data_IF_734391664638
#
_entry.id   IF_734391664638
#
_cell.length_a   1.000
_cell.length_b   1.000
_cell.length_c   1.000
_cell.angle_alpha   90.00
_cell.angle_beta   90.00
_cell.angle_gamma   90.00
#
_symmetry.space_group_name_H-M   'P 1'
#
loop_
_entity.id
_entity.type
_entity.pdbx_description
1 polymer ?
#
# COMPACT_ATOMS: atom_id res chain seq x y z
N UNK A 1 -16.75 49.31 -56.76
CA UNK A 1 -16.20 48.15 -56.48
C UNK A 1 -16.72 47.74 -54.87
N UNK A 2 -17.27 46.82 -54.15
CA UNK A 2 -17.58 46.82 -53.16
C UNK A 2 -16.76 45.44 -52.73
N UNK A 3 -15.92 44.89 -51.47
CA UNK A 3 -15.26 44.04 -51.48
C UNK A 3 -16.27 43.17 -50.30
N UNK A 4 -16.61 42.42 -50.36
CA UNK A 4 -17.44 41.39 -49.17
C UNK A 4 -16.19 40.89 -48.73
N UNK A 5 -16.45 41.11 -47.67
CA UNK A 5 -14.84 40.04 -46.63
C UNK A 5 -15.67 39.15 -45.76
N UNK A 6 -15.98 37.74 -46.39
CA UNK A 6 -16.01 36.74 -45.63
C UNK A 6 -15.55 36.03 -44.51
N UNK A 7 -16.31 36.57 -43.70
CA UNK A 7 -15.95 35.86 -41.94
C UNK A 7 -16.14 34.18 -41.92
N UNK A 8 -15.00 33.00 -42.03
CA UNK A 8 -15.36 32.33 -41.61
C UNK A 8 -15.06 31.66 -40.40
N UNK A 9 -16.08 31.49 -39.81
CA UNK A 9 -16.35 31.04 -38.46
C UNK A 9 -16.06 29.52 -38.02
N UNK A 10 -14.54 29.25 -38.00
CA UNK A 10 -14.29 27.85 -37.64
C UNK A 10 -14.78 27.66 -36.03
N UNK A 11 -15.77 26.76 -35.88
CA UNK A 11 -16.58 25.75 -34.64
C UNK A 11 -15.53 24.80 -34.43
N UNK A 12 -14.94 24.77 -33.57
CA UNK A 12 -14.23 24.14 -32.33
C UNK A 12 -14.85 23.15 -31.94
N UNK A 13 -15.11 21.89 -32.50
CA UNK A 13 -15.82 20.68 -31.82
C UNK A 13 -15.11 20.38 -30.77
N UNK A 14 -15.35 20.70 -29.40
CA UNK A 14 -14.23 19.83 -28.27
C UNK A 14 -15.04 18.37 -27.91
N UNK A 15 -14.19 17.53 -28.83
CA UNK A 15 -14.95 15.81 -28.41
C UNK A 15 -14.26 15.69 -26.69
N UNK A 16 -15.55 16.25 -26.00
CA UNK A 16 -15.00 15.85 -24.17
C UNK A 16 -15.77 14.22 -24.21
N UNK A 17 -14.57 13.39 -24.61
CA UNK A 17 -14.53 11.99 -24.18
C UNK A 17 -15.42 11.85 -23.25
N UNK A 18 -16.28 11.01 -23.24
CA UNK A 18 -17.12 10.26 -21.72
C UNK A 18 -15.80 9.62 -20.82
N UNK A 19 -15.25 9.81 -19.70
CA UNK A 19 -14.50 8.90 -18.96
C UNK A 19 -15.30 7.59 -18.72
N UNK A 20 -15.14 6.52 -19.30
CA UNK A 20 -15.54 5.15 -19.12
C UNK A 20 -15.25 5.01 -17.41
N UNK A 21 -16.51 5.46 -16.99
CA UNK A 21 -16.58 5.01 -15.70
C UNK A 21 -17.00 2.96 -16.22
N UNK A 22 -15.75 2.19 -15.25
CA UNK A 22 -15.52 0.69 -15.73
C UNK A 22 -16.47 -0.09 -14.68
N UNK A 23 -17.38 -0.38 -14.82
CA UNK A 23 -18.66 -1.06 -14.03
C UNK A 23 -17.99 -1.67 -12.85
N UNK A 24 -18.28 -1.96 -11.91
CA UNK A 24 -17.71 -2.62 -10.58
C UNK A 24 -17.76 -3.58 -11.11
N UNK A 25 -16.39 -4.55 -11.28
CA UNK A 25 -16.23 -6.09 -11.21
C UNK A 25 -17.32 -7.01 -10.61
N UNK A 26 -17.81 -7.61 -11.06
CA UNK A 26 -18.80 -8.10 -10.59
C UNK A 26 -18.72 -8.77 -8.76
N UNK A 27 -19.81 -9.07 -8.17
CA UNK A 27 -18.96 -9.44 -6.60
C UNK A 27 -17.91 -10.01 -6.43
N UNK A 28 -17.97 -11.46 -7.05
CA UNK A 28 -17.04 -12.50 -7.20
C UNK A 28 -15.45 -12.10 -7.49
N UNK A 29 -15.74 -11.31 -8.70
CA UNK A 29 -13.98 -10.19 -9.24
C UNK A 29 -13.49 -9.67 -8.21
N UNK A 30 -14.56 -8.84 -6.91
CA UNK A 30 -14.12 -8.28 -6.10
C UNK A 30 -13.53 -8.65 -4.97
N UNK A 31 -14.45 -10.04 -4.78
CA UNK A 31 -13.79 -11.14 -3.42
C UNK A 31 -12.76 -11.35 -3.73
N UNK A 32 -12.25 -12.13 -4.87
CA UNK A 32 -11.27 -13.07 -5.40
C UNK A 32 -9.92 -11.73 -5.27
N UNK A 33 -10.55 -10.32 -5.51
CA UNK A 33 -9.28 -9.17 -5.81
C UNK A 33 -8.94 -8.70 -4.72
N UNK A 34 -9.84 -8.76 -3.55
CA UNK A 34 -9.80 -8.41 -2.05
C UNK A 34 -8.84 -9.56 -1.41
N UNK A 35 -9.35 -10.57 -1.47
CA UNK A 35 -8.52 -11.87 -1.44
C UNK A 35 -6.76 -11.94 -1.68
N UNK A 36 -6.74 -11.74 -2.99
CA UNK A 36 -5.60 -11.56 -3.60
C UNK A 36 -4.35 -10.41 -3.26
N UNK A 37 -4.73 -9.06 -2.62
CA UNK A 37 -4.45 -8.28 -2.32
C UNK A 37 -3.96 -7.95 -0.78
N UNK A 38 -4.70 -8.59 0.18
CA UNK A 38 -4.29 -8.94 1.59
C UNK A 38 -3.73 -10.36 1.72
N UNK A 39 -3.03 -10.79 0.68
CA UNK A 39 -1.99 -11.86 0.48
C UNK A 39 -0.70 -11.23 0.32
N UNK A 40 -1.11 -10.54 -0.20
CA UNK A 40 -0.12 -9.10 -1.09
C UNK A 40 0.66 -8.86 -0.09
N UNK A 41 -0.48 -7.87 0.85
CA UNK A 41 -0.52 -7.30 2.05
C UNK A 41 0.45 -7.87 3.23
N UNK A 42 0.08 -9.42 3.65
CA UNK A 42 0.54 -9.93 4.26
C UNK A 42 2.01 -10.33 3.87
N UNK A 43 2.41 -10.51 2.66
CA UNK A 43 3.92 -11.06 1.86
C UNK A 43 4.35 -10.05 2.76
N UNK A 44 4.58 -9.01 2.35
CA UNK A 44 5.49 -7.48 2.34
C UNK A 44 5.70 -6.76 3.89
N UNK A 45 4.51 -7.15 4.41
CA UNK A 45 4.28 -7.38 5.84
C UNK A 45 5.52 -7.96 6.80
N UNK A 46 5.64 -9.09 6.05
CA UNK A 46 6.49 -10.29 6.41
C UNK A 46 5.52 -10.80 7.86
N UNK A 47 4.13 -10.97 7.85
CA UNK A 47 3.04 -11.34 8.66
C UNK A 47 2.45 -13.03 8.50
N UNK A 48 2.12 -13.31 9.52
CA UNK A 48 1.35 -14.55 9.46
C UNK A 48 2.57 -15.72 8.81
N UNK A 49 2.47 -16.50 7.90
CA UNK A 49 2.99 -17.70 6.88
C UNK A 49 3.87 -17.01 5.84
N UNK A 50 4.47 -15.63 5.92
CA UNK A 50 4.96 -15.36 5.51
C UNK A 50 6.16 -14.38 6.38
N UNK A 51 6.20 -14.90 7.34
CA UNK A 51 7.20 -14.47 8.40
C UNK A 51 8.81 -14.78 8.20
N UNK A 52 9.78 -14.01 8.56
CA UNK A 52 11.08 -14.05 8.02
C UNK A 52 11.78 -14.22 9.57
N UNK A 53 12.38 -14.99 9.95
CA UNK A 53 13.40 -15.13 10.88
C UNK A 53 14.43 -14.18 11.25
N UNK A 54 14.75 -13.97 10.12
CA UNK A 54 15.84 -12.58 10.19
C UNK A 54 15.41 -11.42 9.97
N UNK A 55 15.15 -10.66 10.46
CA UNK A 55 15.16 -9.05 10.38
C UNK A 55 15.46 -8.62 8.88
N UNK A 56 16.83 -9.02 8.78
CA UNK A 56 17.27 -8.42 7.52
C UNK A 56 16.71 -8.66 6.07
N UNK A 57 16.47 -10.34 6.10
CA UNK A 57 15.39 -10.75 5.06
C UNK A 57 13.91 -10.54 4.66
N UNK A 58 13.50 -10.19 5.47
CA UNK A 58 12.03 -9.25 5.55
C UNK A 58 12.39 -7.71 4.66
N UNK A 59 13.86 -7.16 5.25
CA UNK A 59 13.47 -5.53 4.52
C UNK A 59 14.25 -5.94 3.47
N UNK A 60 14.78 -6.89 2.88
CA UNK A 60 15.15 -7.08 1.57
C UNK A 60 14.29 -7.74 0.60
N UNK A 61 13.10 -8.83 1.68
CA UNK A 61 12.07 -9.38 1.01
C UNK A 61 11.29 -8.40 0.34
N UNK A 62 11.00 -7.34 1.57
CA UNK A 62 10.21 -5.89 1.14
C UNK A 62 10.74 -4.59 0.57
N UNK A 63 12.14 -4.57 -0.09
CA UNK A 63 12.48 -4.23 -0.64
C UNK A 63 12.10 -3.88 -2.67
N UNK A 64 12.39 -5.29 -2.93
CA UNK A 64 11.92 -6.32 -3.58
C UNK A 64 10.73 -6.03 -4.24
N UNK A 65 10.01 -6.10 -3.22
CA UNK A 65 8.63 -6.46 -3.17
C UNK A 65 7.48 -5.14 -3.76
N UNK A 66 7.94 -4.00 -3.26
CA UNK A 66 7.36 -2.41 -3.13
C UNK A 66 7.37 -2.29 -4.78
N UNK A 67 7.02 -1.57 -5.02
CA UNK A 67 6.71 -0.72 -6.34
C UNK A 67 7.87 0.31 -6.08
N UNK A 68 8.39 0.47 -7.33
CA UNK A 68 9.66 1.43 -6.99
C UNK A 68 9.74 3.22 -6.57
N UNK A 69 8.19 3.37 -6.57
CA UNK A 69 8.11 4.99 -6.06
C UNK A 69 7.48 4.62 -4.88
N UNK A 70 7.32 3.44 -4.04
CA UNK A 70 6.94 3.56 -3.25
C UNK A 70 7.17 4.41 -1.98
N UNK A 71 6.22 4.92 -1.31
CA UNK A 71 6.24 5.75 -0.33
C UNK A 71 5.02 5.30 1.24
N UNK A 72 5.74 5.51 2.10
CA UNK A 72 4.81 5.96 3.38
C UNK A 72 4.18 7.37 3.78
N UNK A 73 2.96 7.41 4.59
CA UNK A 73 2.92 8.80 5.08
C UNK A 73 2.69 8.40 6.66
N UNK A 74 3.20 9.06 7.67
CA UNK A 74 2.97 8.73 8.98
C UNK A 74 2.03 10.13 9.64
N UNK A 75 1.30 9.55 10.93
CA UNK A 75 0.36 10.26 11.35
C UNK A 75 1.14 11.81 11.79
N UNK A 76 2.36 12.00 11.77
CA UNK A 76 2.74 13.01 12.05
C UNK A 76 3.25 14.22 10.80
N UNK A 77 2.69 13.55 9.49
CA UNK A 77 2.74 13.90 8.27
C UNK A 77 4.24 14.08 7.67
N UNK A 78 4.94 13.34 8.18
CA UNK A 78 6.45 12.58 7.67
C UNK A 78 5.99 12.01 6.70
N UNK A 79 6.51 11.81 5.08
CA UNK A 79 6.97 11.56 4.10
C UNK A 79 8.30 10.50 4.22
N UNK A 80 7.79 8.86 4.26
CA UNK A 80 9.60 8.24 3.85
C UNK A 80 9.23 7.23 2.75
N UNK A 81 10.17 8.09 2.06
CA UNK A 81 10.35 6.98 0.34
C UNK A 81 10.92 5.79 0.28
N UNK A 82 10.97 4.76 -0.32
CA UNK A 82 11.42 3.43 -0.57
C UNK A 82 12.82 3.40 -0.09
N UNK A 83 13.60 4.40 -0.25
CA UNK A 83 14.97 4.34 -0.09
C UNK A 83 15.52 4.32 1.56
N UNK A 84 14.59 6.08 2.03
CA UNK A 84 14.59 6.26 3.58
C UNK A 84 14.06 4.66 3.91
N UNK A 85 12.94 4.21 3.96
CA UNK A 85 12.36 3.07 4.54
C UNK A 85 13.62 2.06 4.80
N UNK A 86 13.86 1.43 3.49
CA UNK A 86 14.66 0.56 3.36
C UNK A 86 16.31 0.97 4.33
N UNK A 87 16.53 1.94 4.11
CA UNK A 87 17.53 2.39 5.08
C UNK A 87 17.22 2.18 6.33
N UNK A 88 16.32 2.82 6.49
CA UNK A 88 16.08 2.48 8.61
C UNK A 88 15.56 1.28 8.93
N UNK A 89 14.82 0.84 7.97
CA UNK A 89 14.87 -1.05 8.49
C UNK A 89 15.90 -1.74 8.74
N UNK A 90 16.79 -1.28 7.07
CA UNK A 90 18.53 -1.74 7.88
C UNK A 90 19.09 -1.95 9.11
N UNK A 91 18.90 -0.56 9.02
CA UNK A 91 19.84 -0.23 10.84
C UNK A 91 18.88 -0.66 11.67
N UNK A 92 16.92 -0.83 11.58
CA UNK A 92 16.84 -1.80 12.66
C UNK A 92 17.22 -2.96 12.97
N UNK A 93 16.88 -3.56 11.64
CA UNK A 93 17.58 -4.92 12.02
C UNK A 93 18.66 -5.49 12.12
N UNK A 94 19.42 -4.37 12.02
CA UNK A 94 21.34 -4.60 12.06
C UNK A 94 21.31 -4.52 13.99
N UNK A 95 20.17 -3.85 14.51
CA UNK A 95 20.56 -3.66 15.80
C UNK A 95 19.73 -4.70 16.60
N UNK A 96 18.63 -5.36 15.85
CA UNK A 96 17.68 -6.70 15.72
C UNK A 96 17.82 -7.63 15.19
N UNK A 97 18.76 -8.66 14.73
CA UNK A 97 18.83 -9.30 13.71
C UNK A 97 17.88 -10.35 13.62
N UNK A 98 17.37 -11.14 14.78
CA UNK A 98 16.47 -12.26 14.85
C UNK A 98 15.10 -11.44 15.51
N UNK A 99 14.01 -11.84 14.80
CA UNK A 99 12.38 -11.31 14.96
C UNK A 99 11.97 -12.49 15.64
N UNK A 100 11.16 -12.02 16.34
CA UNK A 100 10.74 -13.57 17.04
C UNK A 100 8.98 -13.59 16.20
N UNK A 101 8.65 -14.82 16.03
CA UNK A 101 7.50 -15.16 15.44
C UNK A 101 6.34 -14.08 16.04
N UNK A 102 5.31 -13.49 15.10
CA UNK A 102 3.90 -12.37 15.48
C UNK A 102 4.53 -11.72 15.76
N UNK A 103 6.04 -11.40 16.06
CA UNK A 103 6.32 -9.45 16.02
C UNK A 103 6.51 -9.01 14.80
N UNK A 104 6.35 -7.35 15.08
CA UNK A 104 6.34 -6.78 14.08
C UNK A 104 4.48 -6.15 13.24
N UNK A 105 4.23 -6.03 12.11
CA UNK A 105 3.09 -5.45 12.06
C UNK A 105 2.33 -6.58 11.37
N UNK A 106 0.99 -6.70 12.34
CA UNK A 106 0.21 -7.65 12.04
C UNK A 106 -1.67 -7.31 11.65
N UNK A 107 -1.61 -7.32 10.21
CA UNK A 107 -2.80 -6.63 9.55
C UNK A 107 -4.02 -7.60 9.80
N UNK A 108 -4.89 -6.88 10.27
CA UNK A 108 -6.42 -7.34 10.12
C UNK A 108 -7.73 -6.68 9.47
N UNK A 109 -8.69 -7.41 9.42
CA UNK A 109 -9.47 -6.44 8.76
C UNK A 109 -9.58 -5.39 7.19
N UNK A 110 -9.21 -6.75 6.95
CA UNK A 110 -8.36 -6.17 5.35
C UNK A 110 -9.32 -6.00 4.48
N UNK A 111 -9.26 -4.98 4.28
CA UNK A 111 -11.26 -4.20 2.96
C UNK A 111 -10.91 -3.66 1.66
N UNK A 112 -10.88 -4.27 0.49
CA UNK A 112 -10.59 -3.26 -0.71
C UNK A 112 -11.64 -2.36 -0.69
N UNK A 113 -11.29 -1.02 -0.84
CA UNK A 113 -12.27 0.24 -0.85
C UNK A 113 -12.61 0.29 -2.25
N UNK A 114 -11.36 0.58 -3.28
CA UNK A 114 -12.06 0.86 -4.63
C UNK A 114 -10.71 0.07 -5.72
N UNK A 115 -11.18 0.30 -7.25
CA UNK A 115 -10.78 0.13 -7.88
C UNK A 115 -10.62 0.64 -9.19
N UNK A 116 -9.49 1.29 -9.63
CA UNK A 116 -9.33 2.11 -10.72
C UNK A 116 -8.33 1.57 -11.87
N UNK A 117 -8.68 0.96 -12.69
CA UNK A 117 -7.99 0.01 -13.46
C UNK A 117 -7.10 -0.71 -13.01
N UNK A 118 -4.84 -0.63 -13.10
CA UNK A 118 -4.22 -1.12 -12.27
C UNK A 118 -3.78 -0.24 -10.70
N UNK A 119 -4.60 0.24 -10.46
CA UNK A 119 -5.05 1.09 -9.26
C UNK A 119 -5.60 0.70 -8.04
N UNK A 120 -5.39 -0.42 -6.93
CA UNK A 120 -6.49 -0.91 -5.92
C UNK A 120 -6.06 0.37 -4.47
N UNK A 121 -7.32 0.24 -4.01
CA UNK A 121 -7.23 1.17 -2.56
C UNK A 121 -7.70 0.04 -1.59
N UNK A 122 -7.20 -0.08 -0.32
CA UNK A 122 -7.65 -0.85 0.92
C UNK A 122 -7.34 -0.17 2.11
N UNK A 123 -8.34 -0.62 3.00
CA UNK A 123 -7.61 -0.62 4.59
C UNK A 123 -7.42 -1.67 5.01
N UNK A 124 -6.89 -1.34 6.62
CA UNK A 124 -6.74 -2.38 7.35
C UNK A 124 -6.52 -1.76 8.72
N UNK A 125 -6.50 -2.86 9.56
CA UNK A 125 -6.40 -2.59 11.02
C UNK A 125 -5.33 -3.22 10.94
N UNK A 126 -4.01 -2.57 11.84
CA UNK A 126 -2.92 -3.20 11.94
C UNK A 126 -2.11 -2.96 13.29
N UNK A 127 -2.13 -4.16 13.74
CA UNK A 127 -1.71 -4.04 15.28
C UNK A 127 -0.03 -4.92 15.30
N UNK A 128 0.76 -3.66 15.98
CA UNK A 128 2.26 -3.74 15.74
C UNK A 128 2.58 -4.61 17.54
N UNK A 129 3.46 -5.90 17.49
CA UNK A 129 3.50 -6.24 18.17
C UNK A 129 4.78 -6.52 18.35
N UNK A 130 5.59 -6.72 19.64
CA UNK A 130 6.90 -7.11 20.27
C UNK A 130 7.19 -7.81 20.85
N UNK A 131 8.37 -8.64 20.60
CA UNK A 131 8.75 -9.44 22.21
C UNK A 131 9.70 -9.19 23.04
N UNK A 132 9.34 -9.41 24.04
CA UNK A 132 10.74 -9.40 25.41
C UNK A 132 11.74 -9.72 25.35
N UNK A 133 12.33 -9.98 26.17
CA UNK A 133 14.00 -10.49 26.04
C UNK A 133 13.29 -12.81 26.62
N UNK A 134 12.30 -12.61 27.02
CA UNK A 134 11.45 -14.07 27.10
C UNK A 134 10.75 -14.51 25.82
N UNK A 135 10.90 -13.91 24.86
CA UNK A 135 10.22 -14.11 23.73
C UNK A 135 8.61 -14.03 24.06
N UNK A 136 7.85 -13.09 24.42
CA UNK A 136 6.42 -13.11 25.17
C UNK A 136 6.10 -11.73 24.47
N UNK A 137 4.96 -12.02 23.77
CA UNK A 137 4.47 -11.17 22.60
C UNK A 137 3.66 -10.31 23.14
N UNK A 138 4.03 -8.77 23.50
CA UNK A 138 2.68 -7.54 23.31
C UNK A 138 2.40 -6.71 22.56
N UNK A 139 1.42 -6.42 22.63
CA UNK A 139 1.09 -5.06 21.43
C UNK A 139 1.68 -3.80 22.13
N UNK A 140 2.19 -2.96 21.03
CA UNK A 140 3.38 -1.74 21.02
C UNK A 140 2.16 -0.55 20.32
N UNK A 141 1.30 -0.91 20.13
CA UNK A 141 0.47 -0.23 19.05
C UNK A 141 -0.45 -0.79 18.09
N UNK A 142 -1.30 0.35 17.56
CA UNK A 142 -2.26 -0.37 16.49
C UNK A 142 -2.19 0.95 15.83
N UNK A 143 -2.91 0.82 14.56
CA UNK A 143 -2.92 1.45 13.27
C UNK A 143 -4.01 1.58 12.25
N UNK A 144 -4.89 2.31 12.04
CA UNK A 144 -5.64 2.45 10.68
C UNK A 144 -4.84 2.59 9.07
N UNK A 145 -4.62 1.86 8.75
CA UNK A 145 -3.93 1.63 7.27
C UNK A 145 -4.55 2.51 6.06
N UNK A 146 -4.39 3.21 5.57
CA UNK A 146 -4.63 2.98 3.69
C UNK A 146 -3.67 2.24 3.11
N UNK A 147 -4.05 1.31 2.26
CA UNK A 147 -2.83 0.97 1.22
C UNK A 147 -3.31 1.02 -0.17
N UNK A 148 -2.27 1.56 -1.38
CA UNK A 148 -2.25 2.07 -2.47
C UNK A 148 -1.75 0.62 -2.89
N UNK A 149 -2.02 -0.16 -3.59
CA UNK A 149 -1.95 -0.90 -4.52
C UNK A 149 -1.38 -0.84 -6.21
N UNK A 150 -0.57 -0.69 -6.99
CA UNK A 150 -0.08 -0.91 -8.63
C UNK A 150 -0.05 -2.01 -9.08
N UNK A 151 -0.82 -2.63 -10.27
CA UNK A 151 -0.78 -3.40 -10.99
C UNK A 151 0.60 -3.37 -11.82
N UNK A 152 1.92 -3.99 -11.56
CA UNK A 152 2.67 -3.81 -12.58
C UNK A 152 3.15 -4.79 -13.19
N UNK A 153 3.23 -5.37 -14.71
CA UNK A 153 3.57 -6.51 -15.50
C UNK A 153 2.56 -8.00 -14.84
N UNK A 154 1.45 -7.22 -14.53
CA UNK A 154 0.42 -8.30 -14.44
C UNK A 154 0.43 -8.58 -12.82
N UNK A 155 1.43 -7.94 -12.00
CA UNK A 155 1.49 -8.24 -10.88
C UNK A 155 0.94 -7.21 -9.71
N UNK A 156 0.33 -7.36 -8.56
CA UNK A 156 -0.31 -6.40 -7.82
C UNK A 156 1.13 -6.13 -6.81
N UNK A 157 1.33 -4.99 -6.72
CA UNK A 157 2.94 -4.34 -5.75
C UNK A 157 2.05 -3.30 -4.87
N UNK A 158 2.66 -3.14 -3.58
CA UNK A 158 2.55 -1.99 -2.51
C UNK A 158 3.02 -1.00 -3.35
N UNK A 159 2.19 0.37 -3.34
CA UNK A 159 2.69 1.62 -3.96
C UNK A 159 2.89 2.41 -2.72
N UNK A 160 2.19 2.82 -1.92
CA UNK A 160 1.97 3.54 -0.84
C UNK A 160 1.26 3.01 0.07
N UNK A 161 1.54 3.30 1.70
CA UNK A 161 0.55 3.57 2.91
C UNK A 161 0.32 5.30 3.79
N UNK A 162 -0.56 4.97 4.55
CA UNK A 162 -0.57 5.64 4.56
C UNK A 162 -1.04 5.61 6.75
N UNK A 163 -0.97 5.95 7.85
CA UNK A 163 -1.05 5.39 8.93
C UNK A 163 -1.99 6.48 9.29
N UNK A 164 -3.03 5.93 9.27
CA UNK A 164 -4.28 7.07 10.12
C UNK A 164 -4.63 6.86 11.42
N UNK A 165 -4.06 7.50 12.44
CA UNK A 165 -3.59 7.33 13.78
C UNK A 165 -2.75 6.62 14.43
N UNK A 166 -2.63 6.34 15.02
CA UNK A 166 -1.74 5.74 15.86
C UNK A 166 -2.70 5.74 17.29
N UNK A 167 -2.88 4.63 17.92
CA UNK A 167 -3.12 4.32 19.35
C UNK A 167 -2.72 3.58 20.19
N UNK A 168 -2.19 4.14 21.10
CA UNK A 168 -1.23 3.49 22.24
C UNK A 168 -2.34 2.64 22.78
N UNK A 169 -1.89 1.11 22.74
CA UNK A 169 -2.47 0.31 23.81
C UNK A 169 -2.98 0.85 24.97
N UNK A 170 -3.91 0.75 25.44
CA UNK A 170 -4.68 0.75 26.58
C UNK A 170 -4.48 -0.01 27.71
#
# INVERSE_FOLDING_TARGET
>A
MKHLLGATLITSLVIVSPAIAQAPAGEKNRAELEKTLNDVNQQWLCAGSYYKAKSQDCVNFRAKYWADQFFEIYPNGQVMTKAEMVTSQTQTAAAHPDAAPGSGPNPQEFKLMAVYGDIALATDHTIFKAADATGKLSVTGEARVLRIFVKENGKWRPAAAALVGLENPK
#
